data_IF_049846828044
#
_entry.id   IF_049846828044
#
_cell.length_a   1.000
_cell.length_b   1.000
_cell.length_c   1.000
_cell.angle_alpha   90.00
_cell.angle_beta   90.00
_cell.angle_gamma   90.00
#
_symmetry.space_group_name_H-M   'P 1'
#
loop_
_entity.id
_entity.type
_entity.pdbx_description
1 polymer ?
#
# COMPACT_ATOMS: atom_id res chain seq x y z
N UNK A 1 31.72 -11.42 23.07
CA UNK A 1 31.26 -9.84 22.83
C UNK A 1 32.03 -9.19 23.83
N UNK A 2 32.84 -7.91 23.45
CA UNK A 2 33.73 -7.47 24.65
C UNK A 2 32.69 -6.29 25.56
N UNK A 3 33.16 -6.51 26.64
CA UNK A 3 32.54 -5.75 27.42
C UNK A 3 32.14 -4.29 27.36
N UNK A 4 33.16 -3.26 26.36
CA UNK A 4 32.98 -2.40 25.79
C UNK A 4 31.66 -1.74 24.35
N UNK A 5 31.48 -3.31 23.79
CA UNK A 5 30.88 -3.65 22.91
C UNK A 5 29.51 -3.45 23.10
N UNK A 6 29.41 -4.30 24.30
CA UNK A 6 28.18 -4.00 25.20
C UNK A 6 27.56 -3.10 25.73
N UNK A 7 28.04 -2.00 26.36
CA UNK A 7 28.21 -0.82 26.79
C UNK A 7 27.83 0.53 25.77
N UNK A 8 28.56 0.29 24.36
CA UNK A 8 28.18 1.27 23.40
C UNK A 8 26.96 1.03 22.88
N UNK A 9 26.50 -0.31 23.06
CA UNK A 9 24.49 -0.95 22.58
C UNK A 9 24.32 -0.20 23.73
N UNK A 10 24.39 0.06 25.02
CA UNK A 10 23.38 0.54 25.90
C UNK A 10 23.16 1.81 25.34
N UNK A 11 23.99 2.91 24.95
CA UNK A 11 24.49 3.91 25.21
C UNK A 11 23.75 4.86 23.90
N UNK A 12 23.31 3.82 22.49
CA UNK A 12 22.85 3.74 21.27
C UNK A 12 21.42 3.60 21.95
N UNK A 13 21.12 2.89 22.52
CA UNK A 13 19.77 2.45 23.09
C UNK A 13 19.13 3.42 23.69
N UNK A 14 20.02 3.97 24.64
CA UNK A 14 19.42 5.46 25.46
C UNK A 14 19.32 6.53 24.63
N UNK A 15 20.25 7.11 23.61
CA UNK A 15 20.27 7.55 22.29
C UNK A 15 18.93 7.76 21.67
N UNK A 16 18.80 6.22 21.21
CA UNK A 16 17.33 5.99 20.74
C UNK A 16 16.32 6.33 21.20
N UNK A 17 16.40 5.84 22.43
CA UNK A 17 14.87 6.46 23.34
C UNK A 17 14.40 7.61 23.49
N UNK A 18 15.80 8.38 23.62
CA UNK A 18 15.40 9.82 23.93
C UNK A 18 15.08 10.59 23.08
N UNK A 19 15.18 10.28 21.67
CA UNK A 19 14.92 10.08 19.86
C UNK A 19 12.89 10.02 20.09
N UNK A 20 13.15 8.70 20.61
CA UNK A 20 11.22 8.47 20.46
C UNK A 20 10.74 9.35 21.44
N UNK A 21 11.39 9.68 22.26
CA UNK A 21 10.57 10.70 23.77
C UNK A 21 10.34 11.87 23.07
N UNK A 22 11.49 12.71 22.30
CA UNK A 22 11.07 14.05 21.86
C UNK A 22 10.00 13.60 20.63
N UNK A 23 10.03 12.55 20.09
CA UNK A 23 8.93 12.83 19.01
C UNK A 23 7.45 12.25 19.20
N UNK A 24 7.39 11.37 20.30
CA UNK A 24 6.07 11.49 21.14
C UNK A 24 5.49 12.77 21.30
N UNK A 25 6.60 13.48 22.40
CA UNK A 25 6.24 14.65 22.69
C UNK A 25 5.40 15.42 22.18
N UNK A 26 6.41 15.61 20.79
CA UNK A 26 6.09 16.51 19.96
C UNK A 26 4.61 16.23 19.08
N UNK A 27 4.23 14.54 19.05
CA UNK A 27 2.99 14.29 18.73
C UNK A 27 1.65 14.24 19.81
N UNK A 28 2.08 14.64 20.89
CA UNK A 28 1.50 14.97 21.81
C UNK A 28 0.84 16.00 22.03
N UNK A 29 1.49 17.22 21.93
CA UNK A 29 1.61 19.09 22.13
C UNK A 29 0.23 19.19 21.75
N UNK A 30 -0.91 18.45 20.80
CA UNK A 30 -2.45 18.97 20.61
C UNK A 30 -2.73 17.58 20.76
N UNK A 31 -3.91 17.64 21.55
CA UNK A 31 -5.02 16.71 21.69
C UNK A 31 -5.11 15.69 20.49
N UNK A 32 -5.37 14.36 20.62
CA UNK A 32 -5.60 13.88 19.51
C UNK A 32 -6.88 13.60 19.04
N UNK A 33 -8.16 14.67 19.76
CA UNK A 33 -9.56 15.04 19.35
C UNK A 33 -9.60 16.26 18.05
N UNK A 34 -8.62 16.88 18.26
CA UNK A 34 -8.20 18.35 17.65
C UNK A 34 -7.83 17.82 16.17
N UNK A 35 -6.83 16.93 16.18
CA UNK A 35 -6.15 16.44 15.32
C UNK A 35 -6.95 15.81 14.20
N UNK A 36 -8.08 14.79 14.67
CA UNK A 36 -9.05 13.98 14.02
C UNK A 36 -9.56 15.33 13.29
N UNK A 37 -10.11 16.02 13.82
CA UNK A 37 -11.48 17.08 13.25
C UNK A 37 -10.76 17.58 11.83
N UNK A 38 -9.17 17.86 12.00
CA UNK A 38 -8.57 18.68 10.79
C UNK A 38 -8.25 17.64 9.74
N UNK A 39 -8.48 16.49 9.84
CA UNK A 39 -7.71 15.66 8.65
C UNK A 39 -8.96 14.32 8.17
N UNK A 40 -8.79 14.03 6.98
CA UNK A 40 -9.79 13.37 5.92
C UNK A 40 -9.77 12.20 7.10
N UNK A 41 -11.13 11.14 6.71
CA UNK A 41 -11.44 10.20 7.31
C UNK A 41 -10.39 8.67 6.64
N UNK A 42 -10.10 9.33 5.36
CA UNK A 42 -8.87 8.43 5.38
C UNK A 42 -7.34 8.49 5.78
N UNK A 43 -7.36 9.60 5.87
CA UNK A 43 -6.10 9.89 6.82
C UNK A 43 -6.16 9.46 8.17
N UNK A 44 -7.44 9.49 9.08
CA UNK A 44 -7.45 9.11 10.24
C UNK A 44 -7.22 7.77 10.46
N UNK A 45 -8.27 6.93 9.63
CA UNK A 45 -7.88 5.26 9.48
C UNK A 45 -6.28 4.88 9.09
N UNK A 46 -5.85 6.09 8.58
CA UNK A 46 -4.14 5.74 8.34
C UNK A 46 -2.98 5.84 9.85
N UNK A 47 -3.59 7.20 10.30
CA UNK A 47 -2.79 7.69 11.54
C UNK A 47 -3.24 6.53 12.95
N UNK A 48 -4.17 6.11 12.64
CA UNK A 48 -4.63 5.23 13.50
C UNK A 48 -4.04 4.14 14.00
N UNK A 49 -4.42 3.36 12.32
CA UNK A 49 -3.14 2.38 11.95
C UNK A 49 -1.73 2.10 12.71
N UNK A 50 -1.22 3.25 12.05
CA UNK A 50 0.47 3.84 12.46
C UNK A 50 0.76 3.97 13.64
N UNK A 51 -0.26 4.50 14.71
CA UNK A 51 -0.19 4.85 15.82
C UNK A 51 -0.62 3.48 17.05
N UNK A 52 -1.27 2.50 16.38
CA UNK A 52 -1.39 0.67 16.59
C UNK A 52 0.14 0.01 16.44
N UNK A 53 0.58 0.69 15.38
CA UNK A 53 1.51 0.00 14.78
C UNK A 53 3.02 0.47 15.89
N UNK A 54 3.15 1.65 16.26
CA UNK A 54 4.19 1.80 17.04
C UNK A 54 4.29 1.74 18.23
N UNK A 55 3.01 1.78 19.28
CA UNK A 55 2.26 0.74 20.31
C UNK A 55 2.80 -0.34 20.56
N UNK A 56 2.82 -1.22 19.65
CA UNK A 56 2.78 -2.27 19.36
C UNK A 56 4.30 -2.72 19.23
N UNK A 57 5.12 -1.57 18.61
CA UNK A 57 6.46 -1.60 18.57
C UNK A 57 6.96 -1.52 19.67
N UNK A 58 6.65 -0.67 20.24
CA UNK A 58 7.55 -0.47 21.61
C UNK A 58 7.13 -1.38 22.66
N UNK A 59 6.01 -1.73 22.93
CA UNK A 59 5.86 -3.11 23.40
C UNK A 59 6.51 -4.30 22.90
N UNK A 60 6.75 -4.42 21.68
CA UNK A 60 7.65 -5.45 21.01
C UNK A 60 8.77 -5.34 21.79
N UNK A 61 9.68 -3.90 21.62
CA UNK A 61 11.06 -3.64 22.22
C UNK A 61 11.28 -3.96 23.89
N UNK A 62 9.84 -3.68 24.53
CA UNK A 62 9.85 -3.89 26.04
C UNK A 62 10.20 -5.31 26.25
N UNK A 63 9.46 -5.86 25.49
CA UNK A 63 9.51 -7.41 26.30
C UNK A 63 10.74 -7.82 25.90
N UNK A 64 11.65 -7.30 24.79
CA UNK A 64 13.08 -7.63 24.67
C UNK A 64 14.05 -7.36 25.72
N UNK A 65 13.74 -6.32 26.07
CA UNK A 65 14.13 -5.28 27.37
C UNK A 65 14.04 -6.67 28.59
N UNK A 66 13.04 -6.81 28.75
CA UNK A 66 12.86 -8.26 29.90
C UNK A 66 12.93 -9.44 29.56
N UNK A 67 13.98 -9.91 28.85
CA UNK A 67 14.61 -11.03 28.35
C UNK A 67 13.50 -11.95 28.15
N UNK A 68 12.30 -11.56 27.46
CA UNK A 68 11.17 -12.68 26.56
C UNK A 68 11.33 -12.75 25.69
N UNK A 69 10.83 -13.89 25.19
CA UNK A 69 11.00 -14.17 23.88
C UNK A 69 9.60 -13.78 22.66
N UNK A 70 10.16 -12.52 22.41
CA UNK A 70 8.98 -11.75 21.53
C UNK A 70 8.35 -12.61 20.21
N UNK A 71 9.19 -13.73 19.91
CA UNK A 71 8.94 -14.57 18.53
C UNK A 71 7.39 -15.46 19.02
N UNK A 72 7.81 -16.13 19.96
CA UNK A 72 6.73 -16.40 20.74
C UNK A 72 5.71 -16.01 21.39
N UNK A 73 5.71 -14.67 21.84
CA UNK A 73 4.28 -13.74 22.38
C UNK A 73 3.75 -13.45 21.08
N UNK A 74 1.88 -13.62 21.51
CA UNK A 74 0.90 -13.33 20.85
C UNK A 74 1.20 -11.74 20.32
N UNK A 75 2.19 -11.14 20.35
CA UNK A 75 2.36 -9.88 19.20
C UNK A 75 2.65 -9.92 18.28
N UNK A 76 3.19 -10.91 18.05
CA UNK A 76 3.70 -11.07 16.72
C UNK A 76 2.86 -11.36 15.36
N UNK A 77 1.77 -12.00 16.22
CA UNK A 77 0.04 -12.14 15.40
C UNK A 77 -0.56 -10.82 15.20
N UNK A 78 -0.57 -10.28 16.45
CA UNK A 78 -1.43 -8.17 16.47
C UNK A 78 -0.16 -7.36 15.28
N UNK A 79 0.92 -7.99 15.34
CA UNK A 79 1.72 -7.02 14.16
C UNK A 79 1.89 -7.65 12.60
N UNK A 80 0.79 -8.47 12.38
CA UNK A 80 1.16 -9.32 11.55
C UNK A 80 -0.39 -8.82 10.79
N UNK A 81 -1.15 -8.90 11.69
CA UNK A 81 -2.94 -8.02 11.69
C UNK A 81 -2.56 -6.71 11.13
N UNK A 82 -1.44 -5.83 12.43
CA UNK A 82 -1.45 -4.33 11.24
C UNK A 82 -0.96 -4.39 10.15
N UNK A 83 -0.36 -4.76 9.86
CA UNK A 83 0.18 -5.07 8.57
C UNK A 83 -0.93 -5.47 7.28
N UNK A 84 -1.71 -6.22 7.62
CA UNK A 84 -2.91 -6.52 6.54
C UNK A 84 -3.90 -5.12 6.80
N UNK A 85 -4.45 -4.53 7.80
CA UNK A 85 -4.89 -3.33 8.07
C UNK A 85 -4.48 -1.90 6.80
N UNK A 86 -2.97 -2.28 7.12
CA UNK A 86 -2.34 -1.12 6.40
C UNK A 86 -2.14 -1.56 4.78
N UNK A 87 -2.45 -2.83 4.21
CA UNK A 87 -2.46 -2.96 2.87
C UNK A 87 -4.09 -2.88 2.62
N UNK A 88 -4.58 -2.64 4.01
CA UNK A 88 -6.50 -2.93 2.88
C UNK A 88 -6.59 -1.04 3.02
N UNK A 89 -5.84 -0.06 3.49
CA UNK A 89 -5.79 0.86 3.77
C UNK A 89 -4.85 1.53 2.45
N UNK A 90 -3.54 0.94 1.94
CA UNK A 90 -3.09 1.05 0.87
C UNK A 90 -4.17 0.85 -0.31
N UNK A 91 -4.77 -0.31 -0.40
CA UNK A 91 -5.94 -0.71 -1.38
C UNK A 91 -7.21 0.07 -1.52
N UNK A 92 -7.44 0.85 -0.67
CA UNK A 92 -8.63 2.07 -0.63
C UNK A 92 -8.00 3.01 -1.42
N UNK A 93 -6.43 3.78 -0.50
CA UNK A 93 -6.13 4.43 -1.35
C UNK A 93 -6.18 4.73 -2.79
N UNK A 94 -5.66 3.44 -3.26
CA UNK A 94 -5.60 3.12 -4.76
C UNK A 94 -6.92 2.43 -5.62
N UNK A 95 -7.80 1.93 -5.04
CA UNK A 95 -8.78 1.88 -5.46
C UNK A 95 -9.66 3.80 -6.05
N UNK A 96 -9.27 4.47 -5.20
CA UNK A 96 -9.66 5.35 -5.73
C UNK A 96 -8.92 6.12 -7.51
N UNK A 97 -7.93 5.58 -7.39
CA UNK A 97 -7.52 5.77 -8.86
C UNK A 97 -7.64 5.04 -9.84
N UNK A 98 -8.31 3.77 -9.66
CA UNK A 98 -8.64 2.64 -10.39
C UNK A 98 -9.50 2.75 -11.74
N UNK A 99 -9.62 2.02 -12.89
CA UNK A 99 -10.43 2.25 -13.87
C UNK A 99 -11.88 2.89 -13.30
N UNK A 100 -12.70 3.85 -13.75
CA UNK A 100 -14.05 3.96 -13.17
C UNK A 100 -15.07 3.30 -14.11
N UNK A 101 -16.12 2.39 -13.54
CA UNK A 101 -16.26 1.30 -14.57
C UNK A 101 -18.03 2.59 -14.93
N UNK A 102 -18.15 2.80 -16.18
CA UNK A 102 -19.42 3.23 -16.73
C UNK A 102 -20.48 2.88 -16.57
N UNK A 103 -21.19 2.71 -15.60
CA UNK A 103 -22.30 2.18 -14.47
C UNK A 103 -23.26 2.32 -15.71
N UNK A 104 -22.92 3.48 -17.14
CA UNK A 104 -24.57 3.27 -17.57
C UNK A 104 -24.32 1.79 -18.74
N UNK A 105 -22.93 1.82 -18.93
CA UNK A 105 -22.56 0.53 -19.58
C UNK A 105 -22.62 -0.57 -19.37
N UNK A 106 -22.30 -0.42 -17.88
CA UNK A 106 -22.59 -2.11 -17.54
C UNK A 106 -23.98 -2.22 -17.00
N UNK A 107 -25.05 -1.60 -16.99
CA UNK A 107 -26.48 -1.60 -17.25
C UNK A 107 -26.72 -2.07 -18.51
N UNK A 108 -26.85 -1.50 -19.56
CA UNK A 108 -26.92 -2.21 -20.72
C UNK A 108 -26.30 -3.35 -21.04
N UNK A 109 -25.07 -3.67 -20.85
CA UNK A 109 -24.63 -5.02 -20.88
C UNK A 109 -25.44 -6.24 -20.26
N UNK A 110 -26.07 -6.19 -18.87
CA UNK A 110 -26.75 -6.57 -18.12
C UNK A 110 -28.06 -7.21 -18.48
N UNK A 111 -28.42 -5.81 -19.25
CA UNK A 111 -29.53 -5.97 -19.95
C UNK A 111 -29.69 -6.43 -21.12
N UNK A 112 -28.89 -6.11 -22.11
CA UNK A 112 -29.01 -7.06 -23.17
C UNK A 112 -28.31 -8.33 -23.17
N UNK A 113 -27.61 -9.18 -21.54
CA UNK A 113 -27.40 -10.72 -21.20
C UNK A 113 -28.86 -11.16 -21.14
N UNK A 114 -29.25 -10.34 -20.15
CA UNK A 114 -30.87 -10.77 -19.28
C UNK A 114 -31.78 -10.69 -20.51
N UNK A 115 -32.01 -10.46 -21.70
CA UNK A 115 -32.52 -10.06 -22.83
C UNK A 115 -32.31 -11.66 -23.85
N UNK A 116 -31.44 -11.89 -23.73
CA UNK A 116 -30.64 -12.76 -24.31
C UNK A 116 -31.15 -14.10 -23.86
N UNK A 117 -30.73 -13.86 -22.23
CA UNK A 117 -31.40 -15.18 -21.91
C UNK A 117 -32.41 -15.84 -21.59
N UNK A 118 -33.46 -14.59 -21.78
CA UNK A 118 -34.87 -14.79 -21.51
C UNK A 118 -35.12 -15.03 -22.90
N UNK A 119 -34.73 -14.50 -24.55
CA UNK A 119 -34.97 -15.28 -25.23
C UNK A 119 -34.09 -16.41 -25.55
N UNK A 120 -33.48 -17.39 -24.88
CA UNK A 120 -32.65 -18.08 -25.14
C UNK A 120 -33.36 -19.66 -24.72
N UNK A 121 -33.82 -19.07 -23.32
CA UNK A 121 -34.80 -20.46 -22.65
C UNK A 121 -36.19 -20.46 -23.54
N UNK A 122 -36.51 -19.18 -24.03
CA UNK A 122 -37.58 -19.64 -25.04
C UNK A 122 -37.82 -20.27 -26.25
N UNK A 123 -36.60 -20.01 -26.50
CA UNK A 123 -36.22 -20.69 -27.91
C UNK A 123 -35.12 -21.95 -28.32
N UNK A 124 -35.17 -22.64 -26.76
CA UNK A 124 -34.74 -24.38 -27.23
C UNK A 124 -36.02 -24.69 -27.60
N UNK A 125 -36.80 -24.78 -27.90
CA UNK A 125 -38.56 -25.48 -28.35
C UNK A 125 -38.61 -24.71 -29.84
N UNK A 126 -37.29 -24.31 -30.37
CA UNK A 126 -38.59 -24.15 -31.74
C UNK A 126 -37.38 -23.18 -32.89
N UNK A 127 -37.02 -23.91 -33.93
CA UNK A 127 -36.66 -23.45 -34.82
C UNK A 127 -35.78 -21.80 -35.21
N UNK A 128 -34.48 -22.53 -36.25
CA UNK A 128 -34.20 -21.35 -37.11
C UNK A 128 -34.54 -19.90 -37.29
N UNK A 129 -33.91 -19.17 -36.75
CA UNK A 129 -33.70 -17.82 -37.82
C UNK A 129 -32.47 -16.61 -37.89
N UNK A 130 -31.64 -16.86 -38.70
CA UNK A 130 -30.60 -16.03 -39.15
C UNK A 130 -30.47 -14.52 -38.21
N UNK A 131 -29.60 -14.37 -38.05
CA UNK A 131 -28.92 -12.79 -38.22
C UNK A 131 -27.31 -12.70 -38.06
N UNK A 132 -26.36 -12.89 -39.02
CA UNK A 132 -25.57 -12.73 -39.28
C UNK A 132 -25.20 -11.40 -39.79
N UNK A 133 -24.78 -10.37 -38.29
CA UNK A 133 -24.49 -9.26 -38.23
C UNK A 133 -23.29 -8.97 -38.78
N UNK A 134 -22.40 -9.32 -39.99
CA UNK A 134 -20.62 -8.96 -39.97
C UNK A 134 -20.16 -7.76 -39.96
N UNK A 135 -20.49 -6.95 -38.94
CA UNK A 135 -19.67 -5.75 -38.58
C UNK A 135 -18.09 -6.42 -38.11
N UNK A 136 -17.69 -6.51 -38.65
CA UNK A 136 -15.79 -6.55 -38.46
C UNK A 136 -15.59 -5.15 -38.00
N UNK A 137 -15.24 -4.90 -36.51
CA UNK A 137 -14.77 -4.88 -35.98
C UNK A 137 -13.62 -4.51 -36.20
N UNK A 138 -12.66 -3.63 -36.67
CA UNK A 138 -11.28 -4.15 -37.04
C UNK A 138 -10.33 -4.13 -35.27
N UNK A 139 -9.96 -4.84 -34.84
CA UNK A 139 -9.36 -4.85 -33.48
C UNK A 139 -8.23 -3.89 -33.56
N UNK A 140 -7.87 -2.47 -33.55
CA UNK A 140 -6.37 -2.37 -33.61
C UNK A 140 -5.90 -2.52 -32.59
N UNK A 141 -4.96 -3.43 -32.90
CA UNK A 141 -3.98 -3.88 -31.93
C UNK A 141 -2.98 -2.63 -31.32
N UNK A 142 -3.61 -2.12 -30.01
CA UNK A 142 -2.79 -1.01 -29.34
C UNK A 142 -2.76 -1.34 -27.64
N UNK A 143 -3.41 -2.45 -27.74
CA UNK A 143 -3.47 -2.85 -25.95
C UNK A 143 -2.32 -4.41 -25.65
N UNK A 144 -1.44 -4.44 -25.98
CA UNK A 144 -0.87 -5.70 -26.26
C UNK A 144 0.55 -5.07 -25.99
N UNK A 145 0.77 -3.72 -25.72
CA UNK A 145 1.87 -3.42 -25.42
C UNK A 145 2.18 -2.41 -23.90
N UNK A 146 1.04 -2.18 -23.09
CA UNK A 146 1.02 -1.89 -21.97
C UNK A 146 0.83 -2.78 -20.70
N UNK A 147 0.71 -4.44 -21.03
CA UNK A 147 0.96 -5.18 -19.94
C UNK A 147 2.35 -6.20 -19.92
N UNK A 148 3.26 -5.20 -20.55
CA UNK A 148 4.62 -5.05 -20.30
C UNK A 148 5.40 -4.03 -19.28
N UNK A 149 4.87 -3.42 -18.93
CA UNK A 149 5.21 -2.37 -18.37
C UNK A 149 4.64 -2.32 -16.87
N UNK A 150 3.96 -3.24 -16.65
CA UNK A 150 3.74 -3.44 -14.99
C UNK A 150 4.27 -4.33 -14.46
N UNK A 151 5.20 -5.71 -15.46
CA UNK A 151 5.83 -6.74 -14.13
C UNK A 151 7.56 -6.16 -14.07
N UNK A 152 7.87 -4.90 -15.00
CA UNK A 152 8.99 -4.65 -14.85
C UNK A 152 9.40 -3.62 -13.75
N UNK A 153 8.14 -3.32 -12.95
CA UNK A 153 8.65 -1.95 -12.05
C UNK A 153 8.76 -2.61 -10.64
N UNK A 154 9.29 -3.58 -10.33
CA UNK A 154 9.37 -4.29 -8.94
C UNK A 154 10.72 -4.64 -8.71
N UNK A 155 11.43 -5.23 -9.64
CA UNK A 155 12.95 -5.12 -9.50
C UNK A 155 14.16 -3.95 -9.48
N UNK A 156 13.68 -2.87 -9.49
CA UNK A 156 14.69 -1.50 -9.65
C UNK A 156 14.50 -1.26 -8.27
N UNK A 157 14.61 -1.39 -7.38
CA UNK A 157 14.71 -0.61 -6.25
C UNK A 157 15.81 -1.61 -5.22
N UNK A 158 16.96 -2.20 -5.62
CA UNK A 158 17.81 -2.75 -4.74
C UNK A 158 19.10 -2.78 -5.73
N UNK A 159 19.52 -1.63 -6.37
CA UNK A 159 21.24 -1.64 -6.45
C UNK A 159 21.52 -0.51 -7.54
N UNK A 160 22.21 0.54 -6.93
CA UNK A 160 23.06 1.97 -7.64
C UNK A 160 23.19 3.17 -7.07
N UNK A 161 23.61 3.00 -6.26
CA UNK A 161 24.46 4.17 -5.65
C UNK A 161 25.79 4.01 -5.39
N UNK A 162 26.92 4.12 -6.74
CA UNK A 162 27.82 4.49 -6.58
C UNK A 162 28.58 5.05 -7.90
N UNK A 163 29.14 6.31 -7.77
CA UNK A 163 29.94 7.36 -8.37
C UNK A 163 29.10 7.66 -9.88
N UNK A 164 29.48 8.64 -10.14
CA UNK A 164 29.69 9.56 -11.48
C UNK A 164 30.00 10.85 -10.80
N UNK A 165 31.59 11.68 -10.26
CA UNK A 165 31.53 12.83 -10.65
C UNK A 165 32.48 13.11 -12.44
N UNK A 166 31.94 13.76 -13.20
CA UNK A 166 33.10 14.92 -13.24
C UNK A 166 32.62 16.20 -13.44
N UNK A 167 34.13 17.32 -13.46
CA UNK A 167 34.08 18.35 -14.64
C UNK A 167 33.70 19.87 -13.88
N UNK A 168 35.23 19.92 -13.13
CA UNK A 168 36.11 21.51 -13.05
C UNK A 168 35.02 22.45 -13.39
N UNK A 169 35.18 23.55 -13.16
CA UNK A 169 35.96 24.57 -13.44
C UNK A 169 35.87 26.07 -12.23
N UNK A 170 36.40 26.70 -12.14
CA UNK A 170 36.64 28.02 -11.50
C UNK A 170 35.81 28.38 -10.41
N UNK A 171 36.45 29.51 -9.86
CA UNK A 171 37.72 30.60 -9.41
C UNK A 171 36.95 30.84 -8.01
N UNK A 172 38.61 31.75 -7.68
CA UNK A 172 39.00 32.78 -7.00
C UNK A 172 38.19 32.87 -5.43
N UNK A 173 38.75 33.18 -3.70
CA UNK A 173 39.47 34.43 -4.05
C UNK A 173 40.37 33.87 -2.68
N UNK A 174 41.60 34.85 -2.23
CA UNK A 174 42.30 35.08 -1.58
C UNK A 174 43.18 34.09 -0.21
#
# INVERSE_FOLDING_TARGET
MDENSRIDKYVDLHKMVDELQELVQRYTEKPFVDRMTEQSNLQNARTNVELMYVVNALFWCQLRLQNCDAAKHPIMKELNNIKQKLNVIKEIELRGKGPKIDAAAAKRLIQHDLWSLKSTEYATSGGNNQRHDSRKREYSKSSEEEEKEFEEGEEELSNSSSDNQPATSSRMVE
#
